data_IF_193041416202
#
_entry.id   IF_193041416202
#
_cell.length_a   1.000
_cell.length_b   1.000
_cell.length_c   1.000
_cell.angle_alpha   90.00
_cell.angle_beta   90.00
_cell.angle_gamma   90.00
#
_symmetry.space_group_name_H-M   'P 1'
#
loop_
_entity.id
_entity.type
_entity.pdbx_description
1 polymer ?
#
# COMPACT_ATOMS: atom_id res chain seq x y z
N UNK A 1 8.14 12.06 -7.66
CA UNK A 1 8.72 11.34 -6.36
C UNK A 1 7.73 10.79 -5.52
N UNK A 2 7.99 9.12 -5.57
CA UNK A 2 6.57 8.67 -5.05
C UNK A 2 6.82 8.95 -3.48
N UNK A 3 5.44 9.30 -3.08
CA UNK A 3 5.07 9.45 -1.72
C UNK A 3 5.55 8.00 -1.17
N UNK A 4 5.80 7.93 0.33
CA UNK A 4 6.17 6.78 0.81
C UNK A 4 5.66 6.64 2.29
N UNK A 5 4.62 5.74 2.70
CA UNK A 5 4.43 5.78 3.90
C UNK A 5 4.64 4.18 4.82
N UNK A 6 5.64 4.84 5.82
CA UNK A 6 5.78 3.64 6.23
C UNK A 6 5.38 3.71 7.92
N UNK A 7 4.77 2.17 7.74
CA UNK A 7 3.97 2.00 8.47
C UNK A 7 4.13 1.08 9.50
N UNK A 8 5.46 0.85 9.71
CA UNK A 8 5.86 0.74 11.24
C UNK A 8 6.58 1.49 11.80
N UNK A 9 6.18 2.81 11.72
CA UNK A 9 6.10 3.61 12.45
C UNK A 9 4.88 4.11 13.12
N UNK A 10 3.80 3.80 12.55
CA UNK A 10 2.29 3.81 13.33
C UNK A 10 1.75 2.53 14.33
N UNK A 11 0.65 3.26 14.87
CA UNK A 11 0.38 2.20 15.84
C UNK A 11 -0.67 1.18 15.10
N UNK A 12 -0.63 0.00 15.40
CA UNK A 12 -1.46 -1.06 14.22
C UNK A 12 -2.89 -1.22 13.98
N UNK A 13 -3.70 -0.53 14.99
CA UNK A 13 -4.83 -0.25 14.76
C UNK A 13 -4.87 1.30 13.66
N UNK A 14 -3.90 2.08 13.13
CA UNK A 14 -3.79 2.89 12.25
C UNK A 14 -3.11 2.81 10.88
N UNK A 15 -2.64 1.62 10.70
CA UNK A 15 -2.49 1.58 9.31
C UNK A 15 -3.50 1.53 8.34
N UNK A 16 -4.15 0.34 8.10
CA UNK A 16 -5.29 0.39 7.28
C UNK A 16 -6.20 1.78 7.16
N UNK A 17 -6.37 1.90 8.18
CA UNK A 17 -7.01 3.16 7.45
C UNK A 17 -6.60 4.24 6.89
N UNK A 18 -5.06 4.77 7.16
CA UNK A 18 -4.11 5.50 6.90
C UNK A 18 -3.86 5.31 5.13
N UNK A 19 -3.56 3.90 4.82
CA UNK A 19 -3.47 3.15 3.91
C UNK A 19 -4.45 3.32 2.77
N UNK A 20 -5.43 3.12 3.20
CA UNK A 20 -6.98 3.14 2.31
C UNK A 20 -7.31 4.72 1.92
N UNK A 21 -7.53 5.39 2.90
CA UNK A 21 -7.22 7.11 2.90
C UNK A 21 -6.25 7.46 2.19
N UNK A 22 -4.75 7.15 2.42
CA UNK A 22 -3.99 7.67 1.12
C UNK A 22 -4.11 7.27 -0.32
N UNK A 23 -5.01 6.02 -0.40
CA UNK A 23 -5.50 5.61 -1.87
C UNK A 23 -6.20 6.13 -2.22
N UNK A 24 -7.41 6.05 -1.68
CA UNK A 24 -8.98 6.45 -2.11
C UNK A 24 -8.52 8.45 -2.61
N UNK A 25 -7.47 8.85 -2.08
CA UNK A 25 -7.14 10.42 -2.54
C UNK A 25 -5.91 10.51 -3.49
N UNK A 26 -5.49 9.56 -4.18
CA UNK A 26 -5.22 9.20 -5.47
C UNK A 26 -5.64 9.78 -6.31
N UNK A 27 -4.98 10.53 -7.56
CA UNK A 27 -5.54 10.53 -8.96
C UNK A 27 -5.44 9.12 -9.39
N UNK A 28 -6.06 9.02 -10.77
CA UNK A 28 -5.97 7.94 -11.57
C UNK A 28 -4.27 8.31 -12.45
N UNK A 29 -3.63 7.02 -12.19
CA UNK A 29 -2.36 6.76 -12.31
C UNK A 29 -0.97 6.97 -11.36
N UNK A 30 -1.24 7.95 -10.27
CA UNK A 30 -0.29 8.04 -9.56
C UNK A 30 -0.60 6.73 -7.93
N UNK A 31 0.63 7.07 -7.34
CA UNK A 31 1.03 5.73 -6.77
C UNK A 31 1.61 6.27 -5.43
N UNK A 32 1.68 4.94 -4.48
CA UNK A 32 2.83 5.48 -3.32
C UNK A 32 3.21 4.02 -2.99
N UNK A 33 4.34 4.57 -1.90
CA UNK A 33 5.74 3.15 -1.58
C UNK A 33 4.84 2.76 0.04
N UNK A 34 4.07 1.82 -0.19
CA UNK A 34 4.09 1.31 1.52
C UNK A 34 5.71 0.74 1.90
N UNK A 35 5.83 0.78 3.40
CA UNK A 35 6.78 0.13 4.02
C UNK A 35 6.26 -0.40 5.17
N UNK A 36 6.61 -2.00 4.76
CA UNK A 36 6.20 -3.04 6.47
C UNK A 36 7.12 -3.58 6.81
N UNK A 37 7.01 -4.06 8.18
CA UNK A 37 7.36 -5.14 8.47
C UNK A 37 7.45 -6.48 8.33
N UNK A 38 6.38 -6.56 7.66
CA UNK A 38 6.21 -8.26 7.25
C UNK A 38 5.51 -8.29 5.62
N UNK A 39 4.93 -9.20 5.10
CA UNK A 39 4.50 -9.20 3.79
C UNK A 39 3.37 -9.07 3.60
N UNK A 40 2.72 -7.90 3.25
CA UNK A 40 1.61 -7.18 3.13
C UNK A 40 0.31 -7.97 2.14
N UNK A 41 0.72 -9.41 2.42
CA UNK A 41 -0.26 -10.09 1.44
C UNK A 41 -1.85 -10.29 1.95
N UNK A 42 -1.99 -10.48 3.56
CA UNK A 42 -3.45 -9.68 3.75
C UNK A 42 -3.66 -8.43 3.16
N UNK A 43 -3.13 -7.47 3.30
CA UNK A 43 -3.70 -6.32 2.55
C UNK A 43 -4.01 -6.28 1.10
N UNK A 44 -3.40 -6.79 0.65
CA UNK A 44 -3.54 -7.10 -0.96
C UNK A 44 -4.76 -7.85 -1.46
N UNK A 45 -5.17 -8.93 -0.09
CA UNK A 45 -6.58 -9.36 -0.40
C UNK A 45 -7.95 -8.54 0.03
N UNK A 46 -7.75 -7.64 1.43
CA UNK A 46 -8.58 -6.46 1.29
C UNK A 46 -8.70 -5.65 0.33
N UNK A 47 -7.44 -5.49 -0.45
CA UNK A 47 -7.24 -4.42 -1.72
C UNK A 47 -8.30 -4.73 -2.67
N UNK A 48 -8.45 -6.76 -3.13
CA UNK A 48 -8.97 -7.15 -3.97
C UNK A 48 -9.97 -7.49 -3.78
N UNK A 49 -10.51 -7.31 -2.45
CA UNK A 49 -12.14 -7.37 -2.17
C UNK A 49 -12.71 -5.74 -2.52
N UNK A 50 -11.98 -5.07 -1.86
CA UNK A 50 -12.71 -3.39 -1.83
C UNK A 50 -12.24 -2.15 -2.49
N UNK A 51 -11.58 -2.60 -3.45
CA UNK A 51 -10.97 -2.04 -4.81
C UNK A 51 -10.24 -2.63 -5.82
N UNK A 52 -11.31 -3.87 -5.75
CA UNK A 52 -11.21 -4.55 -7.32
C UNK A 52 -11.05 -3.96 -8.42
N UNK A 53 -10.36 -3.98 -9.72
CA UNK A 53 -9.93 -3.85 -10.73
C UNK A 53 -9.57 -1.73 -10.62
N UNK A 54 -9.73 -1.29 -9.30
CA UNK A 54 -8.86 -0.20 -9.30
C UNK A 54 -7.34 0.01 -8.67
N UNK A 55 -6.63 -0.61 -8.90
CA UNK A 55 -5.54 -0.63 -8.05
C UNK A 55 -4.56 -1.95 -8.78
N UNK A 56 -2.66 -1.47 -8.93
CA UNK A 56 -1.76 -1.72 -9.34
C UNK A 56 -1.06 -2.02 -7.62
N UNK A 57 -0.44 -3.45 -7.85
CA UNK A 57 0.21 -3.40 -6.60
C UNK A 57 1.90 -4.27 -7.35
N UNK A 58 2.93 -3.63 -6.80
CA UNK A 58 4.01 -3.89 -7.54
C UNK A 58 5.26 -4.28 -6.00
N UNK A 59 5.85 -5.34 -6.19
CA UNK A 59 6.64 -5.58 -5.14
C UNK A 59 8.11 -4.67 -5.38
N UNK A 60 8.28 -3.78 -4.79
CA UNK A 60 9.76 -3.17 -4.86
C UNK A 60 11.02 -3.58 -3.98
N UNK A 61 10.64 -4.30 -2.66
CA UNK A 61 11.19 -5.31 -2.31
C UNK A 61 10.31 -6.13 -1.14
N UNK A 62 10.99 -7.50 -1.23
CA UNK A 62 10.33 -8.49 -0.67
C UNK A 62 11.00 -9.29 0.57
N UNK A 63 11.26 -8.71 1.33
CA UNK A 63 12.02 -9.10 2.94
C UNK A 63 13.32 -9.75 2.95
N UNK A 64 13.38 -10.45 4.22
CA UNK A 64 13.10 -10.50 5.22
C UNK A 64 13.53 -9.05 6.18
N UNK A 65 13.77 -8.30 5.90
CA UNK A 65 14.25 -6.79 6.89
C UNK A 65 13.36 -6.07 6.82
N UNK A 66 13.17 -5.66 5.40
CA UNK A 66 11.72 -4.87 5.21
C UNK A 66 10.90 -5.35 3.70
N UNK A 67 9.42 -4.88 3.67
CA UNK A 67 8.87 -5.24 2.76
C UNK A 67 8.30 -3.58 1.97
N UNK A 68 8.82 -3.68 0.67
CA UNK A 68 7.85 -2.59 -0.31
C UNK A 68 7.33 -2.85 -1.38
N UNK A 69 6.11 -1.98 -0.97
CA UNK A 69 4.96 -2.47 -2.10
C UNK A 69 4.74 -0.81 -2.84
N UNK A 70 4.80 -0.49 -4.18
CA UNK A 70 4.37 0.18 -4.55
C UNK A 70 2.87 -0.23 -4.89
N UNK A 71 1.81 1.00 -4.56
CA UNK A 71 0.44 0.76 -4.24
C UNK A 71 0.28 2.12 -5.41
N UNK A 72 -0.90 1.38 -6.73
CA UNK A 72 -0.98 2.46 -7.65
C UNK A 72 -2.44 2.60 -8.08
N UNK A 73 -2.80 3.80 -8.40
CA UNK A 73 -4.73 3.65 -8.83
C UNK A 73 -4.55 3.77 -10.22
N UNK A 74 -5.29 3.02 -10.70
CA UNK A 74 -5.52 2.53 -12.44
C UNK A 74 -5.95 3.97 -12.66
N UNK A 75 -5.62 4.39 -14.13
CA UNK A 75 -6.26 5.59 -15.02
C UNK A 75 -7.36 4.84 -15.80
#
# INVERSE_FOLDING_TARGET
>A
MAHTLDVRTLAPRDRHPQIFALFDGLKPGEAFVLVNDHDPKPLFYQFSAERANQFTWNYLEAGPEVWRVEIGKRG
#
